data_IF_117742323149
#
_entry.id   IF_117742323149
#
_cell.length_a   1.000
_cell.length_b   1.000
_cell.length_c   1.000
_cell.angle_alpha   90.00
_cell.angle_beta   90.00
_cell.angle_gamma   90.00
#
_symmetry.space_group_name_H-M   'P 1'
#
loop_
_entity.id
_entity.type
_entity.pdbx_description
1 polymer ?
#
# COMPACT_ATOMS: atom_id res chain seq x y z
N UNK A 1 -28.60 -2.74 13.44
CA UNK A 1 -27.00 -2.88 13.39
C UNK A 1 -26.42 -2.46 12.06
N UNK A 2 -25.57 -1.10 12.67
CA UNK A 2 -25.16 -0.39 10.47
C UNK A 2 -23.99 -0.91 10.20
N UNK A 3 -23.58 -1.20 9.20
CA UNK A 3 -22.14 -1.13 8.38
C UNK A 3 -21.53 -0.47 9.09
N UNK A 4 -20.19 -0.80 9.83
CA UNK A 4 -19.33 0.35 9.99
C UNK A 4 -17.85 0.41 8.82
N UNK A 5 -17.88 1.92 8.69
CA UNK A 5 -16.80 2.13 7.11
C UNK A 5 -15.28 1.36 7.76
N UNK A 6 -14.66 1.64 7.15
CA UNK A 6 -13.19 1.63 7.56
C UNK A 6 -12.63 2.70 7.44
N UNK A 7 -11.95 2.86 9.01
CA UNK A 7 -11.53 4.26 9.76
C UNK A 7 -10.63 5.07 8.80
N UNK A 8 -9.47 3.65 8.29
CA UNK A 8 -8.17 3.90 7.18
C UNK A 8 -8.44 4.72 6.35
N UNK A 9 -9.87 4.23 5.32
CA UNK A 9 -9.89 4.46 4.11
C UNK A 9 -10.73 6.11 4.19
N UNK A 10 -11.49 6.11 5.83
CA UNK A 10 -12.22 7.61 5.53
C UNK A 10 -11.18 8.51 5.99
N UNK A 11 -10.04 8.33 6.11
CA UNK A 11 -8.91 9.27 6.81
C UNK A 11 -7.87 9.27 5.82
N UNK A 12 -8.18 8.73 4.52
CA UNK A 12 -6.80 9.12 3.87
C UNK A 12 -7.28 10.28 3.02
N UNK A 13 -5.97 11.33 2.85
CA UNK A 13 -5.63 12.52 2.66
C UNK A 13 -6.55 13.64 3.34
N UNK A 14 -7.06 12.74 4.61
CA UNK A 14 -7.75 13.97 5.42
C UNK A 14 -6.18 14.51 6.76
N UNK A 15 -6.51 12.84 7.59
CA UNK A 15 -5.26 13.04 8.64
C UNK A 15 -4.33 11.93 8.07
N UNK A 16 -4.05 11.08 7.26
CA UNK A 16 -3.45 9.75 6.67
C UNK A 16 -3.41 9.76 5.39
N UNK A 17 -1.99 9.27 5.04
CA UNK A 17 -1.42 9.31 3.49
C UNK A 17 -1.97 7.79 3.08
N UNK A 18 -1.29 7.68 1.60
CA UNK A 18 -1.24 6.69 1.53
C UNK A 18 0.46 5.88 1.52
N UNK A 19 -0.07 4.75 1.32
CA UNK A 19 1.19 3.63 1.85
C UNK A 19 2.17 3.42 0.48
N UNK A 20 1.38 3.20 -1.01
CA UNK A 20 1.89 3.41 -2.17
C UNK A 20 1.80 4.69 -2.32
N UNK A 21 2.89 5.59 -2.41
CA UNK A 21 2.82 6.82 -2.89
C UNK A 21 3.84 7.11 -4.55
N UNK A 22 2.86 6.54 -5.39
CA UNK A 22 4.11 6.84 -7.03
C UNK A 22 2.81 7.22 -8.33
N UNK A 23 2.99 7.53 -9.49
CA UNK A 23 2.27 7.71 -10.31
C UNK A 23 2.71 6.63 -11.34
N UNK A 24 1.67 6.15 -12.07
CA UNK A 24 1.89 5.67 -13.41
C UNK A 24 1.01 5.53 -14.37
N UNK A 25 1.23 5.55 -15.97
CA UNK A 25 -0.01 5.59 -16.94
C UNK A 25 -0.79 4.30 -16.44
N UNK A 26 -2.17 4.26 -17.53
CA UNK A 26 -3.29 3.77 -17.23
C UNK A 26 -2.45 1.93 -17.67
N UNK A 27 -1.79 2.17 -18.51
CA UNK A 27 -1.41 0.49 -19.09
C UNK A 27 -0.34 -0.26 -18.31
N UNK A 28 0.57 0.59 -17.31
CA UNK A 28 1.58 0.17 -16.42
C UNK A 28 0.71 -0.12 -15.46
N UNK A 29 -0.46 0.30 -14.82
CA UNK A 29 -0.83 0.99 -13.17
C UNK A 29 -1.15 -0.72 -12.86
N UNK A 30 -1.43 -1.54 -14.01
CA UNK A 30 -2.09 -3.13 -13.04
C UNK A 30 -0.90 -3.74 -12.92
N UNK A 31 0.32 -3.32 -13.80
CA UNK A 31 1.33 -4.34 -13.31
C UNK A 31 2.18 -4.15 -12.69
N UNK A 32 2.53 -3.02 -12.29
CA UNK A 32 3.20 -2.34 -10.80
C UNK A 32 2.03 -2.38 -9.45
N UNK A 33 0.85 -2.39 -9.31
CA UNK A 33 -0.15 -2.47 -8.61
C UNK A 33 -0.13 -4.14 -7.78
N UNK A 34 0.09 -5.41 -9.27
CA UNK A 34 0.81 -6.78 -8.83
C UNK A 34 2.13 -6.98 -8.01
N UNK A 35 3.14 -5.96 -8.49
CA UNK A 35 4.32 -6.20 -8.20
C UNK A 35 4.69 -5.56 -6.71
N UNK A 36 3.59 -4.56 -6.64
CA UNK A 36 3.78 -3.65 -5.29
C UNK A 36 2.87 -5.19 -3.77
N UNK A 37 1.83 -5.66 -4.36
CA UNK A 37 1.28 -6.72 -3.69
C UNK A 37 2.27 -8.19 -3.11
N UNK A 38 2.80 -8.03 -4.28
CA UNK A 38 3.87 -9.47 -4.09
C UNK A 38 5.18 -9.11 -3.49
N UNK A 39 5.70 -8.04 -3.73
CA UNK A 39 6.87 -7.71 -2.25
C UNK A 39 6.34 -6.93 -0.98
N UNK A 40 4.91 -6.74 -0.99
CA UNK A 40 4.41 -6.83 0.58
C UNK A 40 3.89 -8.00 1.01
N UNK A 41 3.88 -8.92 0.36
CA UNK A 41 3.87 -10.91 1.00
C UNK A 41 5.03 -11.16 1.14
N UNK A 42 6.10 -10.92 -0.03
CA UNK A 42 7.44 -11.33 0.70
C UNK A 42 7.84 -10.58 2.02
N UNK A 43 8.03 -9.56 2.39
CA UNK A 43 8.13 -8.83 3.07
C UNK A 43 7.59 -9.08 4.68
N UNK A 44 5.89 -9.28 4.60
CA UNK A 44 5.44 -10.25 5.56
C UNK A 44 5.91 -10.82 5.92
N UNK A 45 6.36 -11.98 5.11
CA UNK A 45 6.44 -13.28 5.31
C UNK A 45 8.32 -13.40 6.06
N UNK A 46 9.25 -12.86 5.53
CA UNK A 46 10.35 -12.69 5.43
C UNK A 46 10.74 -11.98 7.01
N UNK A 47 10.16 -11.41 7.31
CA UNK A 47 10.88 -10.39 8.18
C UNK A 47 8.84 -10.29 9.70
N UNK A 48 8.49 -11.41 9.62
CA UNK A 48 7.52 -11.85 10.46
C UNK A 48 8.19 -11.60 11.80
N UNK A 49 9.67 -12.14 12.56
CA UNK A 49 10.08 -12.15 13.00
C UNK A 49 10.59 -10.68 13.91
N UNK A 50 10.49 -9.43 13.06
CA UNK A 50 11.21 -8.25 13.20
C UNK A 50 10.31 -7.31 13.26
N UNK A 51 8.68 -7.78 13.27
CA UNK A 51 7.64 -6.90 14.02
C UNK A 51 7.06 -5.53 12.99
N UNK A 52 7.54 -5.70 11.89
CA UNK A 52 7.38 -4.88 10.83
C UNK A 52 5.72 -3.98 10.90
N UNK A 53 5.41 -3.20 11.53
CA UNK A 53 4.59 -2.05 11.60
C UNK A 53 4.10 -1.48 10.36
N UNK A 54 4.66 -1.41 9.65
CA UNK A 54 4.10 -0.66 7.81
C UNK A 54 5.16 -0.82 6.83
N UNK A 55 4.19 -1.03 5.67
CA UNK A 55 5.54 -0.56 4.49
C UNK A 55 5.47 0.34 3.17
N UNK A 56 6.03 0.95 3.45
CA UNK A 56 5.66 2.31 2.04
C UNK A 56 6.76 2.30 0.91
N UNK A 57 6.01 2.57 -0.06
CA UNK A 57 5.90 1.67 -1.31
C UNK A 57 6.45 3.16 -2.02
N UNK A 58 7.60 3.72 -2.52
CA UNK A 58 7.45 4.80 -3.90
C UNK A 58 8.48 4.59 -4.69
N UNK A 59 8.00 5.56 -6.06
CA UNK A 59 8.82 5.02 -7.18
C UNK A 59 8.99 6.79 -7.92
N UNK A 60 9.70 6.94 -7.71
CA UNK A 60 10.17 8.14 -8.30
C UNK A 60 10.53 7.94 -9.33
N UNK A 61 10.80 7.50 -10.51
CA UNK A 61 11.39 7.49 -11.94
C UNK A 61 10.84 6.35 -12.75
N UNK A 62 9.20 6.43 -12.72
CA UNK A 62 8.63 5.90 -14.25
C UNK A 62 7.97 6.86 -14.88
#
# INVERSE_FOLDING_TARGET
MGQKVNPIGMRLQVNRTWDSRWYADGKNYGELLLEDLRMRDFIREECKAAGVSRVVIERPHK
#
